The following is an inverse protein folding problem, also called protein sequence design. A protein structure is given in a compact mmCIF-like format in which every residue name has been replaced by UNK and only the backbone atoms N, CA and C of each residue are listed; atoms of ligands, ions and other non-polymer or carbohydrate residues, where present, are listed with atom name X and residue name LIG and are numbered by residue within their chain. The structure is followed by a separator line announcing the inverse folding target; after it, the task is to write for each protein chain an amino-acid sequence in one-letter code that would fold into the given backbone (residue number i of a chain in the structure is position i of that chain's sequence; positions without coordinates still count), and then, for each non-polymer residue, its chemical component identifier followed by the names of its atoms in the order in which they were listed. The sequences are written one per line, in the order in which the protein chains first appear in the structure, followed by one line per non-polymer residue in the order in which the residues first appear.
data_IF_378929434657
#
_entry.id   IF_378929434657
#
_cell.length_a   1.000
_cell.length_b   1.000
_cell.length_c   1.000
_cell.angle_alpha   90.00
_cell.angle_beta   90.00
_cell.angle_gamma   90.00
#
_symmetry.space_group_name_H-M   'P 1'
#
loop_
_entity.id
_entity.type
_entity.pdbx_description
1 polymer ?
#
# COMPACT_ATOMS: atom_id res chain seq x y z
N UNK A 1 19.66 18.73 21.11
CA UNK A 1 19.95 18.46 19.58
C UNK A 1 19.12 16.89 19.72
N UNK A 2 18.85 16.29 20.80
CA UNK A 2 17.92 15.12 21.08
C UNK A 2 16.45 14.92 20.96
N UNK A 3 15.50 15.84 20.37
CA UNK A 3 14.05 15.84 20.22
C UNK A 3 13.58 15.36 18.69
N UNK A 4 14.47 15.74 17.87
CA UNK A 4 14.39 15.75 16.43
C UNK A 4 14.71 14.22 15.79
N UNK A 5 15.79 13.42 16.44
CA UNK A 5 15.73 12.13 16.20
C UNK A 5 14.69 11.05 16.77
N UNK A 6 13.84 11.30 18.18
CA UNK A 6 13.13 10.95 18.83
C UNK A 6 11.48 10.78 17.92
N UNK A 7 11.91 12.12 17.23
CA UNK A 7 10.26 12.48 16.52
C UNK A 7 10.31 11.53 15.14
N UNK A 8 11.66 11.35 14.41
CA UNK A 8 12.36 10.80 13.32
C UNK A 8 11.99 9.59 13.12
N UNK A 9 12.35 8.70 14.59
CA UNK A 9 12.18 7.53 14.76
C UNK A 9 10.65 7.17 15.23
N UNK A 10 10.09 7.92 15.91
CA UNK A 10 8.74 7.55 16.22
C UNK A 10 7.62 7.71 15.03
N UNK A 11 7.93 8.37 13.71
CA UNK A 11 7.45 8.56 12.25
C UNK A 11 7.80 7.51 11.29
N UNK A 12 8.79 6.87 11.84
CA UNK A 12 9.10 5.63 10.88
C UNK A 12 8.71 4.76 11.06
N UNK A 13 8.94 4.22 12.56
CA UNK A 13 8.31 3.00 12.72
C UNK A 13 7.10 3.01 13.74
N UNK A 14 6.29 3.68 14.38
CA UNK A 14 5.52 3.76 14.93
C UNK A 14 4.08 4.47 14.09
N UNK A 15 4.27 4.98 13.44
CA UNK A 15 3.29 6.07 12.48
C UNK A 15 3.39 5.60 11.16
N UNK A 16 4.21 4.69 10.73
CA UNK A 16 4.29 3.87 9.09
C UNK A 16 3.45 2.91 9.11
N UNK A 17 2.60 2.64 8.22
CA UNK A 17 1.23 1.49 8.49
C UNK A 17 2.27 0.07 7.79
N UNK A 18 3.12 0.61 6.48
CA UNK A 18 3.72 -0.54 6.25
C UNK A 18 4.85 -1.12 7.21
N UNK A 19 5.07 -0.44 8.24
CA UNK A 19 5.78 -0.94 9.90
C UNK A 19 5.21 -1.92 10.29
N UNK A 20 4.08 -1.05 10.81
CA UNK A 20 3.18 -1.43 12.16
C UNK A 20 1.83 -2.88 11.53
N UNK A 21 1.41 -2.82 10.13
CA UNK A 21 0.48 -3.80 9.55
C UNK A 21 1.58 -5.21 9.02
N UNK A 22 2.72 -4.74 8.55
CA UNK A 22 3.53 -5.67 7.93
C UNK A 22 3.07 -5.92 6.10
N UNK A 23 2.47 -4.98 5.93
CA UNK A 23 1.86 -4.65 4.33
C UNK A 23 2.56 -4.26 3.24
N UNK A 24 3.18 -4.69 2.24
CA UNK A 24 3.78 -4.35 1.04
C UNK A 24 5.18 -4.92 1.55
N UNK A 25 5.22 -5.78 2.06
CA UNK A 25 7.01 -6.28 2.27
C UNK A 25 7.40 -7.12 0.72
N UNK A 26 6.51 -7.84 0.41
CA UNK A 26 7.17 -9.00 -0.67
C UNK A 26 7.24 -7.89 -2.05
N UNK A 27 6.76 -6.63 -2.94
CA UNK A 27 7.11 -6.15 -3.59
C UNK A 27 8.45 -4.87 -3.13
N UNK A 28 8.35 -4.73 -1.82
CA UNK A 28 9.91 -3.94 -1.31
C UNK A 28 10.90 -4.86 -1.73
N UNK A 29 11.29 -6.01 -1.32
CA UNK A 29 12.23 -6.90 -1.48
C UNK A 29 12.58 -7.67 -2.95
N UNK A 30 11.25 -7.76 -3.63
CA UNK A 30 11.57 -8.02 -5.34
C UNK A 30 12.50 -6.62 -6.02
N UNK A 31 12.08 -5.33 -5.49
CA UNK A 31 12.09 -4.28 -6.61
C UNK A 31 14.03 -3.60 -5.93
N UNK A 32 14.22 -4.80 -4.78
CA UNK A 32 15.60 -4.11 -4.63
C UNK A 32 16.51 -4.78 -4.91
N UNK A 33 16.47 -5.93 -5.87
CA UNK A 33 17.24 -6.74 -6.81
C UNK A 33 17.54 -6.14 -8.21
N UNK A 34 16.29 -5.58 -8.77
CA UNK A 34 16.12 -5.20 -10.08
C UNK A 34 15.56 -4.01 -10.93
N UNK A 35 16.28 -3.01 -11.44
CA UNK A 35 15.36 -2.26 -11.66
C UNK A 35 14.41 -2.48 -12.80
N UNK A 36 14.77 -3.33 -13.77
CA UNK A 36 14.02 -3.62 -14.98
C UNK A 36 12.87 -4.46 -14.07
N UNK A 37 12.71 -5.65 -13.33
CA UNK A 37 11.74 -5.81 -12.22
C UNK A 37 10.89 -5.00 -11.78
N UNK A 38 11.50 -4.01 -10.88
CA UNK A 38 10.83 -3.02 -10.25
C UNK A 38 9.86 -2.39 -11.12
N UNK A 39 10.34 -1.85 -12.54
CA UNK A 39 9.31 -1.41 -13.26
C UNK A 39 7.97 -2.18 -13.78
N UNK A 40 8.51 -3.08 -14.42
CA UNK A 40 7.56 -4.11 -14.67
C UNK A 40 6.20 -4.70 -13.54
N UNK A 41 6.68 -4.74 -12.10
CA UNK A 41 5.91 -4.71 -10.86
C UNK A 41 5.06 -4.01 -10.98
N UNK A 42 5.93 -2.38 -10.59
CA UNK A 42 5.33 -1.16 -10.66
C UNK A 42 3.71 -0.70 -11.18
N UNK A 43 4.45 -0.57 -13.00
CA UNK A 43 3.04 -0.85 -13.87
C UNK A 43 2.19 -1.79 -13.52
N UNK A 44 2.47 -3.19 -13.80
CA UNK A 44 1.74 -3.96 -12.62
C UNK A 44 0.39 -3.44 -12.28
N UNK A 45 1.22 -3.13 -10.62
CA UNK A 45 0.16 -2.55 -9.39
C UNK A 45 -0.38 -1.51 -10.28
N UNK A 46 0.13 -0.23 -10.58
CA UNK A 46 -0.40 0.61 -11.13
C UNK A 46 -1.57 0.32 -12.35
N UNK A 47 -1.93 -0.25 -12.91
CA UNK A 47 -2.90 -0.84 -13.47
C UNK A 47 -3.91 -1.11 -12.88
N UNK A 48 -3.48 -2.31 -12.39
CA UNK A 48 -4.86 -2.88 -11.04
C UNK A 48 -5.22 -1.82 -10.41
N UNK A 49 -4.28 -1.25 -9.68
CA UNK A 49 -5.09 -0.09 -8.69
C UNK A 49 -6.11 0.85 -9.59
N UNK A 50 -5.50 1.18 -10.93
CA UNK A 50 -6.70 1.98 -11.72
C UNK A 50 -7.76 0.71 -11.88
N UNK A 51 -8.16 -0.27 -12.26
CA UNK A 51 -9.03 -0.82 -12.50
C UNK A 51 -9.63 -0.64 -11.17
N UNK A 52 -9.17 -1.13 -10.25
CA UNK A 52 -9.77 -1.30 -9.02
C UNK A 52 -9.98 0.03 -8.22
N UNK A 53 -9.92 1.31 -8.67
CA UNK A 53 -10.29 2.63 -8.08
C UNK A 53 -11.60 2.68 -9.11
N UNK A 54 -11.78 2.74 -10.37
CA UNK A 54 -12.54 2.55 -11.51
C UNK A 54 -13.64 1.78 -11.10
N UNK A 55 -13.81 0.25 -10.33
CA UNK A 55 -14.79 -0.71 -10.14
C UNK A 55 -15.24 0.35 -8.96
N UNK A 56 -14.75 0.35 -7.77
CA UNK A 56 -14.82 0.99 -6.51
C UNK A 56 -16.13 2.33 -6.51
N UNK A 57 -15.19 3.19 -7.19
CA UNK A 57 -15.98 4.23 -7.85
C UNK A 57 -17.98 3.80 -8.44
N UNK A 58 -18.18 2.99 -8.86
CA UNK A 58 -19.34 2.49 -9.23
C UNK A 58 -20.12 2.01 -8.51
N UNK A 59 -19.62 0.87 -7.50
CA UNK A 59 -19.59 0.21 -6.03
C UNK A 59 -19.84 1.26 -4.86
N UNK A 60 -19.27 2.97 -4.85
CA UNK A 60 -19.25 3.67 -4.19
C UNK A 60 -20.58 3.87 -3.45
N UNK A 61 -21.45 3.78 -4.15
CA UNK A 61 -23.00 4.56 -4.09
C UNK A 61 -23.77 3.00 -2.97
N UNK A 62 -23.60 1.73 -3.01
CA UNK A 62 -23.88 0.67 -2.25
C UNK A 62 -22.98 0.24 -0.99
N UNK A 63 -22.05 0.70 -0.57
CA UNK A 63 -20.81 0.50 0.43
C UNK A 63 -21.06 1.51 1.48
N UNK A 64 -20.98 0.70 2.90
CA UNK A 64 -21.17 2.16 3.48
C UNK A 64 -19.76 2.43 4.09
N UNK A 65 -19.47 3.67 5.05
CA UNK A 65 -18.17 4.64 5.07
C UNK A 65 -17.56 3.71 5.89
N UNK A 66 -17.65 2.50 7.13
CA UNK A 66 -17.09 1.63 7.77
C UNK A 66 -15.85 1.09 6.78
N UNK A 67 -16.78 0.18 6.16
CA UNK A 67 -15.50 -0.89 5.38
C UNK A 67 -15.01 -0.59 4.46
N UNK A 68 -14.79 0.92 3.49
CA UNK A 68 -14.43 1.26 2.87
C UNK A 68 -12.33 1.11 2.70
N UNK A 69 -11.98 1.27 3.39
CA UNK A 69 -10.37 0.97 3.87
C UNK A 69 -10.05 -0.33 3.55
N UNK A 70 -10.70 -1.38 4.48
CA UNK A 70 -10.19 -2.91 4.75
C UNK A 70 -10.98 -3.39 3.34
N UNK A 71 -12.02 -2.98 2.27
CA UNK A 71 -12.44 -3.51 1.10
C UNK A 71 -11.44 -2.97 0.34
N UNK A 72 -10.76 -2.09 0.12
CA UNK A 72 -9.62 -1.30 -1.15
C UNK A 72 -8.66 -1.84 -0.28
N UNK A 73 -8.08 -2.82 0.99
CA UNK A 73 -6.99 -2.84 1.32
C UNK A 73 -7.27 -4.51 0.59
N UNK A 74 -8.27 -5.46 0.26
CA UNK A 74 -8.78 -6.38 0.11
C UNK A 74 -8.13 -6.59 -1.74
N UNK A 75 -9.31 -5.46 -1.91
CA UNK A 75 -9.12 -5.90 -3.40
C UNK A 75 -7.10 -5.51 -4.24
N UNK A 76 -6.62 -4.61 -3.22
CA UNK A 76 -5.09 -4.93 -3.66
C UNK A 76 -4.69 -5.73 -3.10
N UNK A 77 -4.84 -6.63 -2.12
CA UNK A 77 -4.14 -7.96 -1.41
C UNK A 77 -4.22 -8.36 -2.42
N UNK A 78 -3.63 -9.05 -3.62
CA UNK A 78 -3.65 -9.67 -4.52
C UNK A 78 -2.68 -10.57 -3.82
N UNK A 79 -3.26 -12.18 -3.40
CA UNK A 79 -2.42 -13.12 -2.70
C UNK A 79 -1.70 -13.40 -2.93
N UNK A 80 -0.20 -13.22 -2.23
CA UNK A 80 0.83 -13.84 -2.36
C UNK A 80 2.11 -12.83 -2.27
#
# INVERSE_FOLDING_TARGET
MGKFWKELVKGIIISNPLFVLALGFCPALAVSTSVDNAIGMSVGVAFVLLGSNLIVSAIRKAVPNIVRIPVFIVIIAQGR
#
